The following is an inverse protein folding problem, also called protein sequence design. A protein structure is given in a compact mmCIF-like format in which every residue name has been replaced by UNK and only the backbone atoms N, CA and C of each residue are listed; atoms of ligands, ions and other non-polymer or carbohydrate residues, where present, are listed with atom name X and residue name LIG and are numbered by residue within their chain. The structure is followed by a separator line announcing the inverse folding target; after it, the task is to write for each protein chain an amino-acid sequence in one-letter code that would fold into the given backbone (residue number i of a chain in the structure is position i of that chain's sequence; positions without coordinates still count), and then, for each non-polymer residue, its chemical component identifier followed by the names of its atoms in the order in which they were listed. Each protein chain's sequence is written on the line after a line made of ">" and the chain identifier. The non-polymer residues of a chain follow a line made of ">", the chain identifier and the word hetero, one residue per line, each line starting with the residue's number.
data_IF_802614946828
#
_entry.id   IF_802614946828
#
_cell.length_a   1.000
_cell.length_b   1.000
_cell.length_c   1.000
_cell.angle_alpha   90.00
_cell.angle_beta   90.00
_cell.angle_gamma   90.00
#
_symmetry.space_group_name_H-M   'P 1'
#
loop_
_entity.id
_entity.type
_entity.pdbx_description
1 polymer ?
#
# COMPACT_ATOMS: atom_id res chain seq x y z
N UNK A 1 8.74 -0.61 10.71
CA UNK A 1 9.53 0.59 9.30
C UNK A 1 8.70 1.76 9.85
N UNK A 2 8.56 3.16 9.42
CA UNK A 2 8.45 3.71 9.78
C UNK A 2 8.44 4.64 8.61
N UNK A 3 8.47 4.76 7.63
CA UNK A 3 7.83 5.01 6.24
C UNK A 3 8.36 4.32 4.85
N UNK A 4 7.41 4.18 4.22
CA UNK A 4 7.70 3.57 2.90
C UNK A 4 9.00 4.28 1.99
N UNK A 5 9.46 5.85 2.41
CA UNK A 5 10.41 6.15 2.07
C UNK A 5 12.00 5.85 1.99
N UNK A 6 11.96 4.78 2.92
CA UNK A 6 13.48 3.46 3.48
C UNK A 6 13.31 2.34 3.02
N UNK A 7 11.85 2.33 2.09
CA UNK A 7 12.05 0.85 1.46
C UNK A 7 12.93 1.12 0.11
N UNK A 8 13.89 0.50 -0.20
CA UNK A 8 14.20 -0.46 -1.78
C UNK A 8 13.28 -1.13 -2.82
N UNK A 9 13.04 -0.28 -3.52
CA UNK A 9 12.14 -1.28 -4.67
C UNK A 9 13.02 -1.52 -5.87
N UNK A 10 14.20 -1.76 -6.12
CA UNK A 10 15.05 -1.66 -7.18
C UNK A 10 14.93 -3.31 -7.63
N UNK A 11 14.87 -3.86 -6.42
CA UNK A 11 14.34 -5.08 -6.99
C UNK A 11 12.89 -6.11 -7.52
N UNK A 12 12.18 -4.77 -7.22
CA UNK A 12 11.11 -4.84 -8.11
C UNK A 12 10.58 -4.59 -9.21
N UNK A 13 10.23 -5.52 -10.25
CA UNK A 13 9.53 -5.17 -11.42
C UNK A 13 8.65 -4.30 -11.67
N UNK A 14 7.64 -4.74 -10.77
CA UNK A 14 6.59 -3.59 -10.72
C UNK A 14 5.63 -3.37 -9.34
N UNK A 15 6.49 -2.74 -8.42
CA UNK A 15 5.97 -1.90 -7.55
C UNK A 15 4.77 -1.61 -7.13
N UNK A 16 3.99 -2.14 -6.54
CA UNK A 16 3.01 -1.85 -6.24
C UNK A 16 2.08 -1.86 -4.43
N UNK A 17 1.54 -0.69 -4.55
CA UNK A 17 1.27 -0.36 -2.70
C UNK A 17 -0.33 -0.31 -2.64
N UNK A 18 -0.78 -1.71 -1.86
CA UNK A 18 -2.13 -1.60 -1.82
C UNK A 18 -2.49 -0.96 -0.46
N UNK A 19 -3.46 -0.16 -0.19
CA UNK A 19 -4.12 0.42 1.52
C UNK A 19 -5.09 -0.40 1.66
N UNK A 20 -5.17 -1.30 2.77
CA UNK A 20 -6.24 -1.76 3.01
C UNK A 20 -7.24 -0.77 4.68
N UNK A 21 -8.22 -0.86 4.59
CA UNK A 21 -8.85 -0.15 5.31
C UNK A 21 -9.58 -1.42 6.79
N UNK A 22 -8.86 -1.14 7.95
CA UNK A 22 -9.26 -2.28 9.05
C UNK A 22 -9.10 -3.92 8.70
N UNK A 23 -8.07 -3.78 8.03
CA UNK A 23 -7.90 -5.80 7.79
C UNK A 23 -7.89 -6.02 9.18
N UNK A 24 -8.00 -7.70 9.02
CA UNK A 24 -8.56 -8.73 9.76
C UNK A 24 -7.16 -8.60 11.08
N UNK A 25 -5.92 -8.26 10.05
CA UNK A 25 -4.47 -8.49 10.98
C UNK A 25 -4.71 -7.24 11.89
N UNK A 26 -5.03 -5.93 11.47
CA UNK A 26 -4.76 -5.13 12.40
C UNK A 26 -6.00 -3.99 11.89
N UNK A 27 -7.20 -4.63 13.39
CA UNK A 27 -8.79 -3.98 12.69
C UNK A 27 -8.68 -2.33 12.92
N UNK A 28 -7.26 -1.89 13.91
CA UNK A 28 -7.68 -0.29 13.91
C UNK A 28 -6.82 0.58 13.41
N UNK A 29 -6.28 -0.25 12.29
CA UNK A 29 -5.56 0.49 11.26
C UNK A 29 -5.82 0.83 9.99
N UNK A 30 -5.03 2.04 9.33
CA UNK A 30 -5.09 1.68 8.01
C UNK A 30 -3.57 1.10 7.59
N UNK A 31 -3.61 -0.06 6.54
CA UNK A 31 -2.49 -0.60 6.18
C UNK A 31 -2.15 -0.34 4.68
N UNK A 32 -0.64 0.09 4.56
CA UNK A 32 -0.30 -0.31 3.33
C UNK A 32 0.69 -1.07 2.96
N UNK A 33 0.42 -2.26 2.06
CA UNK A 33 1.55 -3.31 2.06
C UNK A 33 1.80 -3.16 0.43
N UNK A 34 3.08 -3.34 0.63
CA UNK A 34 4.15 -3.59 -1.29
C UNK A 34 4.16 -4.72 -1.58
N UNK A 35 3.52 -4.81 -2.86
CA UNK A 35 3.49 -5.90 -3.80
C UNK A 35 4.42 -5.60 -4.83
N UNK A 36 4.61 -7.21 -5.26
CA UNK A 36 5.43 -7.55 -6.86
C UNK A 36 4.36 -7.34 -7.65
N UNK A 37 4.28 -6.34 -8.45
CA UNK A 37 2.73 -6.89 -9.50
C UNK A 37 2.73 -7.61 -10.09
N UNK A 38 4.15 -7.72 -10.55
CA UNK A 38 4.63 -8.88 -12.13
C UNK A 38 4.49 -9.90 -11.75
N UNK A 39 4.31 -10.52 -10.63
CA UNK A 39 4.22 -11.72 -9.73
C UNK A 39 2.52 -11.84 -9.33
N UNK A 40 2.33 -10.74 -9.23
CA UNK A 40 1.15 -11.09 -8.25
C UNK A 40 1.53 -11.30 -6.76
N UNK A 41 2.61 -11.14 -5.93
CA UNK A 41 3.20 -11.53 -4.84
C UNK A 41 3.26 -10.48 -3.81
N UNK A 42 2.35 -10.77 -2.30
CA UNK A 42 2.82 -9.92 -1.61
C UNK A 42 4.46 -9.54 -1.01
N UNK A 43 5.13 -8.70 -0.71
CA UNK A 43 6.14 -8.69 0.29
C UNK A 43 5.68 -9.04 1.74
N UNK A 44 7.40 -8.72 2.38
CA UNK A 44 6.76 -8.62 3.97
C UNK A 44 7.15 -7.38 4.37
N UNK A 45 6.79 -6.31 3.56
CA UNK A 45 7.13 -4.98 3.56
C UNK A 45 5.27 -4.19 3.68
N UNK A 46 5.17 -3.72 4.53
CA UNK A 46 4.15 -2.99 5.21
C UNK A 46 4.42 -1.54 6.07
N UNK A 47 3.56 -0.71 6.30
CA UNK A 47 3.08 0.61 6.93
C UNK A 47 1.73 0.84 7.41
N UNK A 48 1.82 1.03 8.73
CA UNK A 48 0.74 1.31 9.87
C UNK A 48 0.80 2.75 9.71
N UNK A 49 -1.10 3.18 10.00
CA UNK A 49 -1.41 4.54 9.86
C UNK A 49 -2.36 4.67 10.80
N UNK A 50 -3.16 5.29 11.73
CA UNK A 50 -4.38 5.69 11.90
C UNK A 50 -5.22 6.19 10.91
N UNK A 51 -4.74 7.17 10.27
CA UNK A 51 -5.73 7.71 9.11
C UNK A 51 -5.20 7.15 7.55
N UNK A 52 -6.18 7.21 6.64
CA UNK A 52 -5.78 6.97 5.41
C UNK A 52 -5.04 8.60 4.68
N UNK A 53 -5.33 9.78 5.14
CA UNK A 53 -4.30 10.82 4.67
C UNK A 53 -2.98 11.18 5.42
N UNK A 54 -2.49 9.70 6.16
CA UNK A 54 -1.14 9.51 6.90
C UNK A 54 -0.30 8.63 5.74
N UNK A 55 -1.25 7.38 5.27
CA UNK A 55 -0.69 6.52 4.47
C UNK A 55 -0.70 7.38 2.98
N UNK A 56 -1.42 7.80 2.44
CA UNK A 56 -1.25 8.70 1.48
C UNK A 56 -0.12 9.54 1.57
N UNK A 57 -0.08 10.53 2.62
CA UNK A 57 1.49 11.34 2.45
C UNK A 57 2.63 10.41 2.51
N UNK A 58 2.61 9.29 3.10
CA UNK A 58 3.71 8.32 3.29
C UNK A 58 4.42 7.81 1.54
N UNK A 59 3.11 7.05 1.38
CA UNK A 59 3.07 6.85 -0.06
C UNK A 59 4.12 7.67 -1.48
N UNK A 60 3.15 8.83 -1.32
CA UNK A 60 3.58 9.57 -2.02
C UNK A 60 4.86 10.44 -1.80
N UNK A 61 5.77 10.25 -0.93
CA UNK A 61 6.96 10.71 -0.50
C UNK A 61 7.94 9.52 -0.72
N UNK A 62 7.31 8.65 -1.11
CA UNK A 62 7.99 7.23 -1.55
C UNK A 62 7.87 6.82 -2.83
N UNK A 63 7.09 8.41 -3.49
CA UNK A 63 7.33 8.51 -5.29
C UNK A 63 6.15 7.94 -5.94
N UNK A 64 5.40 7.20 -5.22
CA UNK A 64 4.14 6.96 -6.26
C UNK A 64 2.93 8.08 -6.18
N UNK A 65 2.70 7.77 -7.85
CA UNK A 65 1.45 9.57 -7.74
C UNK A 65 0.39 9.02 -8.38
N UNK A 66 0.25 7.69 -9.23
CA UNK A 66 -0.64 7.12 -9.48
C UNK A 66 -1.76 6.62 -8.46
N UNK A 67 -2.95 7.11 -8.04
CA UNK A 67 -4.05 6.17 -7.21
C UNK A 67 -5.20 5.68 -7.71
N UNK A 68 -4.90 4.74 -7.94
CA UNK A 68 -6.79 3.87 -8.08
C UNK A 68 -7.63 3.55 -7.21
N UNK A 69 -8.56 4.18 -7.80
CA UNK A 69 -9.94 3.86 -6.16
C UNK A 69 -10.19 2.50 -6.86
N UNK A 70 -10.82 1.71 -5.40
CA UNK A 70 -11.52 1.01 -5.23
C UNK A 70 -12.30 0.24 -6.45
N UNK A 71 -12.52 -0.32 -6.84
CA UNK A 71 -13.40 -1.10 -8.30
C UNK A 71 -14.20 -2.09 -7.13
N UNK A 72 -15.67 -2.69 -8.13
CA UNK A 72 -16.63 -3.52 -7.80
C UNK A 72 -16.14 -4.62 -7.87
N UNK A 73 -16.02 -5.80 -6.47
CA UNK A 73 -15.88 -6.59 -7.02
C UNK A 73 -14.29 -7.36 -6.42
N UNK A 74 -13.46 -5.98 -6.05
CA UNK A 74 -12.10 -6.11 -4.72
C UNK A 74 -13.25 -6.31 -3.45
N UNK A 75 -11.98 -6.98 -2.82
CA UNK A 75 -12.32 -7.18 -1.35
C UNK A 75 -12.52 -6.07 -0.84
N UNK A 76 -13.76 -5.48 0.05
CA UNK A 76 -14.26 -4.39 0.80
C UNK A 76 -12.97 -4.08 1.69
N UNK A 77 -12.27 -4.58 2.53
CA UNK A 77 -11.12 -4.10 3.28
C UNK A 77 -10.31 -3.51 2.40
N UNK A 78 -9.90 -3.53 0.94
CA UNK A 78 -9.19 -2.73 0.22
C UNK A 78 -9.82 -1.42 -0.11
N UNK A 79 -9.07 0.06 0.14
CA UNK A 79 -9.41 1.35 -0.03
C UNK A 79 -8.71 1.79 -0.87
N UNK A 80 -7.88 1.37 -1.73
CA UNK A 80 -7.13 2.08 -2.75
C UNK A 80 -5.35 1.50 -3.09
N UNK A 81 -4.87 1.52 -4.49
CA UNK A 81 -4.02 0.74 -4.65
C UNK A 81 -3.15 1.97 -5.58
N UNK A 82 -1.91 2.28 -5.50
CA UNK A 82 -1.12 3.58 -5.93
C UNK A 82 0.18 2.65 -6.58
N UNK A 83 0.54 3.18 -7.82
CA UNK A 83 1.65 2.97 -8.88
C UNK A 83 2.78 4.05 -9.38
N UNK A 84 3.84 3.92 -9.46
CA UNK A 84 4.73 4.75 -9.13
C UNK A 84 4.66 5.60 -10.70
#
# INVERSE_FOLDING_TARGET
>A
MESLRQVDFSDLSFPVITVYKNPKDYPDAYVARVWEGARNLPTNTLIKRETLQEIRKDIRAAGFTTRLTRTEGEDPVIAETWLR
#
